data_IF_776730403285
#
_entry.id   IF_776730403285
#
_cell.length_a   1.000
_cell.length_b   1.000
_cell.length_c   1.000
_cell.angle_alpha   90.00
_cell.angle_beta   90.00
_cell.angle_gamma   90.00
#
_symmetry.space_group_name_H-M   'P 1'
#
loop_
_entity.id
_entity.type
_entity.pdbx_description
1 polymer ?
#
# COMPACT_ATOMS: atom_id res chain seq x y z
N UNK A 1 10.28 14.24 3.28
CA UNK A 1 11.61 14.27 4.03
C UNK A 1 12.53 13.92 2.39
N UNK A 2 13.65 14.01 2.42
CA UNK A 2 14.56 13.15 1.22
C UNK A 2 15.56 12.86 1.28
N UNK A 3 16.09 11.72 0.81
CA UNK A 3 17.09 11.01 0.74
C UNK A 3 18.55 11.30 0.77
N UNK A 4 18.42 12.49 -0.40
CA UNK A 4 19.73 13.11 -0.76
C UNK A 4 18.97 14.37 -1.42
N UNK A 5 20.08 15.70 -1.57
CA UNK A 5 20.12 16.29 -2.61
C UNK A 5 20.73 16.01 -3.70
N UNK A 6 20.66 16.86 -4.67
CA UNK A 6 21.66 16.59 -5.83
C UNK A 6 22.32 17.88 -6.42
N UNK A 7 22.81 18.64 -5.55
CA UNK A 7 23.70 19.40 -5.81
C UNK A 7 24.81 18.84 -6.18
N UNK A 8 25.14 20.05 -7.31
CA UNK A 8 26.80 19.41 -8.56
C UNK A 8 27.84 20.74 -8.37
N UNK A 9 29.30 20.29 -8.36
CA UNK A 9 29.70 21.07 -8.63
C UNK A 9 29.97 22.21 -9.78
N UNK A 10 30.55 23.31 -9.92
CA UNK A 10 30.30 24.34 -10.74
C UNK A 10 28.71 24.74 -11.25
N UNK A 11 28.27 24.19 -10.36
CA UNK A 11 26.53 24.60 -10.65
C UNK A 11 25.69 25.96 -9.39
N UNK A 12 24.45 26.21 -9.62
CA UNK A 12 24.05 27.18 -8.24
C UNK A 12 23.66 25.90 -7.53
N UNK A 13 23.27 25.89 -6.19
CA UNK A 13 22.32 25.03 -5.36
C UNK A 13 20.81 25.78 -5.91
N UNK A 14 19.87 24.72 -5.44
CA UNK A 14 18.24 24.89 -5.87
C UNK A 14 17.91 25.25 -4.67
N UNK A 15 16.55 26.35 -5.16
CA UNK A 15 15.64 26.67 -4.29
C UNK A 15 15.20 25.32 -3.31
N UNK A 16 14.87 24.55 -4.10
CA UNK A 16 14.54 22.85 -3.59
C UNK A 16 15.37 22.26 -2.48
N UNK A 17 16.53 22.18 -3.00
CA UNK A 17 18.09 22.38 -1.94
C UNK A 17 18.07 22.85 -0.44
N UNK A 18 17.92 23.95 -0.86
CA UNK A 18 18.10 24.69 0.55
C UNK A 18 16.70 24.63 1.50
N UNK A 19 16.15 24.48 0.71
CA UNK A 19 14.06 24.36 1.70
C UNK A 19 14.82 22.95 2.39
N UNK A 20 15.01 21.70 1.61
CA UNK A 20 15.44 20.63 2.47
C UNK A 20 16.52 20.64 3.38
N UNK A 21 17.82 21.23 3.19
CA UNK A 21 18.96 21.70 3.71
C UNK A 21 18.17 22.32 5.40
N UNK A 22 17.69 23.16 4.91
CA UNK A 22 17.18 24.48 6.22
C UNK A 22 15.89 23.54 7.16
N UNK A 23 15.01 22.70 6.38
CA UNK A 23 14.14 22.02 7.00
C UNK A 23 15.42 21.02 8.03
N UNK A 24 15.91 20.22 6.96
CA UNK A 24 16.57 19.01 7.97
C UNK A 24 17.37 19.64 9.20
N UNK A 25 18.14 21.01 9.46
CA UNK A 25 18.70 21.81 10.20
C UNK A 25 17.71 21.92 11.18
N UNK A 26 16.62 22.77 10.79
CA UNK A 26 15.85 22.99 11.93
C UNK A 26 15.31 21.91 12.60
N UNK A 27 14.83 20.71 12.31
CA UNK A 27 14.34 19.41 12.87
C UNK A 27 15.75 18.95 13.62
N UNK A 28 16.89 19.41 13.26
CA UNK A 28 17.69 18.18 14.15
C UNK A 28 18.78 19.15 15.40
N UNK A 29 18.49 20.46 15.08
CA UNK A 29 19.11 21.81 16.11
C UNK A 29 18.70 21.40 17.00
N UNK A 30 17.57 21.19 17.48
CA UNK A 30 16.91 21.35 19.08
C UNK A 30 17.29 20.37 20.20
N UNK A 31 18.10 18.97 19.19
CA UNK A 31 18.60 17.42 19.98
C UNK A 31 19.83 17.78 20.15
N UNK A 32 20.24 18.95 19.56
CA UNK A 32 21.97 19.05 19.25
C UNK A 32 22.79 19.76 20.66
N UNK A 33 23.64 19.90 20.87
CA UNK A 33 24.34 20.29 21.96
C UNK A 33 25.53 21.69 20.99
N UNK A 34 24.94 22.82 21.95
CA UNK A 34 25.58 24.00 20.84
C UNK A 34 26.70 23.83 20.04
N UNK A 35 27.82 23.42 20.60
CA UNK A 35 29.17 23.16 19.98
C UNK A 35 28.94 22.14 18.71
N UNK A 36 27.77 21.12 18.37
CA UNK A 36 27.55 20.78 17.60
C UNK A 36 26.28 21.34 16.38
N UNK A 37 25.50 22.00 16.94
CA UNK A 37 24.34 22.89 16.14
C UNK A 37 25.20 23.77 15.42
N UNK A 38 26.30 24.65 15.71
CA UNK A 38 27.04 25.14 15.18
C UNK A 38 27.79 24.72 13.73
N UNK A 39 28.65 23.44 14.34
CA UNK A 39 28.86 23.01 13.41
C UNK A 39 28.53 22.29 12.33
N UNK A 40 27.13 21.98 12.62
CA UNK A 40 25.10 21.61 11.80
C UNK A 40 25.62 22.88 10.43
N UNK A 41 25.71 24.48 11.40
CA UNK A 41 25.71 25.36 10.48
C UNK A 41 26.79 25.43 9.56
N UNK A 42 28.12 25.91 10.37
CA UNK A 42 29.00 25.34 8.80
C UNK A 42 29.15 24.36 8.05
N UNK A 43 28.63 22.97 8.30
CA UNK A 43 28.42 21.98 7.52
C UNK A 43 27.66 22.48 6.16
N UNK A 44 26.13 23.12 6.71
CA UNK A 44 25.10 23.75 5.73
C UNK A 44 25.72 24.63 5.00
N UNK A 45 26.21 26.10 5.34
CA UNK A 45 26.85 27.11 4.97
C UNK A 45 28.02 26.38 3.48
N UNK A 46 28.53 25.16 3.86
CA UNK A 46 29.71 24.77 3.21
C UNK A 46 29.05 24.08 1.76
N UNK A 47 27.59 23.27 2.15
CA UNK A 47 26.80 22.58 1.17
C UNK A 47 26.01 24.00 0.29
N UNK A 48 25.82 25.19 0.93
CA UNK A 48 25.01 25.90 0.20
C UNK A 48 25.94 27.22 -0.83
N UNK A 49 27.09 27.48 -0.45
CA UNK A 49 27.93 28.15 -0.61
C UNK A 49 28.68 27.89 -2.73
N UNK A 50 29.31 28.87 -2.86
CA UNK A 50 30.02 28.21 -4.25
C UNK A 50 30.95 26.97 -4.22
N UNK A 51 30.89 25.77 -5.00
CA UNK A 51 31.19 24.41 -5.15
C UNK A 51 32.28 24.86 -6.37
N UNK A 52 33.60 25.41 -6.54
CA UNK A 52 34.10 24.91 -7.18
C UNK A 52 34.74 23.64 -7.51
N UNK A 53 34.82 23.19 -8.91
CA UNK A 53 35.26 21.85 -9.30
C UNK A 53 36.36 21.58 -8.64
N UNK A 54 36.65 20.37 -8.25
CA UNK A 54 37.94 19.56 -7.82
C UNK A 54 38.42 20.50 -6.30
N UNK A 55 37.17 21.29 -5.33
CA UNK A 55 37.71 21.72 -4.13
C UNK A 55 37.35 20.67 -3.27
N UNK A 56 38.05 21.03 -2.00
CA UNK A 56 37.65 20.03 -0.34
C UNK A 56 36.05 20.11 -0.49
N UNK A 57 35.71 21.35 -0.54
CA UNK A 57 34.00 21.78 -0.22
C UNK A 57 33.42 20.75 -1.11
N UNK A 58 34.00 21.18 -2.39
CA UNK A 58 32.79 20.53 -3.24
C UNK A 58 32.75 18.64 -3.04
N UNK A 59 34.53 18.29 -2.49
CA UNK A 59 34.54 16.45 -2.76
C UNK A 59 33.54 16.87 -0.79
N UNK A 60 33.14 17.27 -0.24
CA UNK A 60 32.70 16.81 0.91
C UNK A 60 31.24 17.25 0.78
N UNK A 61 30.71 17.99 0.09
CA UNK A 61 29.65 17.95 -0.36
C UNK A 61 29.09 16.86 -1.43
N UNK A 62 30.15 15.95 -2.46
CA UNK A 62 29.68 14.98 -3.15
C UNK A 62 29.51 13.47 -2.12
N UNK A 63 30.65 13.58 -1.12
CA UNK A 63 30.73 12.94 0.13
C UNK A 63 29.39 12.92 1.34
N UNK A 64 29.00 13.99 1.40
CA UNK A 64 28.21 14.09 2.34
C UNK A 64 26.41 13.57 1.87
N UNK A 65 26.23 13.95 0.12
CA UNK A 65 25.24 13.23 -0.29
C UNK A 65 25.15 11.88 -0.42
N UNK A 66 26.68 11.07 -0.57
CA UNK A 66 26.83 9.81 -0.78
C UNK A 66 26.74 9.31 0.10
N UNK A 67 26.59 9.94 1.81
CA UNK A 67 26.29 9.11 3.15
C UNK A 67 24.55 9.36 3.60
N UNK A 68 24.47 10.33 3.01
CA UNK A 68 22.85 10.85 3.48
C UNK A 68 21.22 9.86 3.43
N UNK A 69 21.72 9.08 2.08
CA UNK A 69 20.96 8.41 1.72
C UNK A 69 20.94 6.85 2.05
N UNK A 70 22.21 6.42 2.23
CA UNK A 70 22.14 4.44 3.08
C UNK A 70 21.89 5.17 4.63
N UNK A 71 22.05 6.48 5.22
CA UNK A 71 22.01 6.81 6.61
C UNK A 71 20.38 7.09 6.67
N UNK A 72 19.47 7.44 5.63
CA UNK A 72 18.40 7.39 5.86
C UNK A 72 17.52 5.69 5.92
N UNK A 73 18.25 5.10 4.59
CA UNK A 73 17.75 3.79 4.87
C UNK A 73 17.82 2.98 6.02
N UNK A 74 19.23 2.78 6.78
CA UNK A 74 18.90 2.21 7.88
C UNK A 74 18.50 2.79 8.97
N UNK A 75 18.65 4.10 8.57
CA UNK A 75 18.02 5.07 10.58
C UNK A 75 16.38 4.89 10.57
N UNK A 76 15.48 5.05 8.85
CA UNK A 76 14.16 5.10 8.78
C UNK A 76 13.52 3.64 8.32
N UNK A 77 14.09 3.06 7.42
CA UNK A 77 13.79 2.24 6.76
C UNK A 77 13.65 0.35 7.43
N UNK A 78 15.13 0.61 8.15
CA UNK A 78 15.76 -0.95 8.56
C UNK A 78 16.04 -0.48 9.59
N UNK A 79 15.73 0.21 10.94
CA UNK A 79 15.44 0.72 11.97
C UNK A 79 13.72 1.57 12.50
N UNK A 80 13.36 2.49 12.04
CA UNK A 80 12.56 3.63 12.48
C UNK A 80 10.87 2.46 12.28
N UNK A 81 10.93 1.93 11.12
CA UNK A 81 9.80 1.58 10.38
C UNK A 81 9.63 -0.12 11.53
N UNK A 82 10.17 -0.61 12.08
CA UNK A 82 10.55 -1.86 12.51
C UNK A 82 9.99 -1.32 14.12
N UNK A 83 9.58 -0.29 14.73
CA UNK A 83 9.94 0.14 15.68
C UNK A 83 8.02 -0.02 16.61
N UNK A 84 7.71 -0.61 17.24
CA UNK A 84 6.50 -0.64 17.11
C UNK A 84 5.44 0.73 17.60
N UNK A 85 4.50 1.13 16.72
CA UNK A 85 3.73 2.31 17.06
C UNK A 85 2.54 2.73 16.63
N UNK A 86 2.61 2.26 15.21
CA UNK A 86 1.28 2.40 14.28
C UNK A 86 0.84 1.55 13.49
N UNK A 87 0.24 2.03 12.68
CA UNK A 87 -0.64 0.76 11.60
C UNK A 87 0.25 0.10 11.06
N UNK A 88 1.09 -0.98 10.74
CA UNK A 88 1.95 -1.55 9.67
C UNK A 88 1.96 -1.18 8.37
N UNK A 89 0.49 -1.11 8.16
CA UNK A 89 -0.04 -0.70 6.60
C UNK A 89 0.84 0.22 6.29
N UNK A 90 1.28 1.09 6.87
CA UNK A 90 1.94 2.60 6.59
C UNK A 90 3.19 2.35 6.54
N UNK A 91 3.69 1.44 7.23
CA UNK A 91 5.17 1.03 7.45
C UNK A 91 6.22 0.44 6.56
N UNK A 92 6.25 1.18 5.31
CA UNK A 92 7.03 0.41 4.54
C UNK A 92 7.91 1.30 3.60
N UNK A 93 8.93 0.74 2.49
CA UNK A 93 10.11 1.23 1.79
C UNK A 93 8.92 2.22 1.37
N UNK A 94 10.19 3.80 1.31
CA UNK A 94 9.55 5.37 0.79
C UNK A 94 8.39 5.75 1.18
N UNK A 95 7.60 5.17 2.71
CA UNK A 95 6.31 5.60 3.18
C UNK A 95 6.68 6.73 4.49
N UNK A 96 5.95 7.70 4.84
CA UNK A 96 5.94 8.43 5.84
C UNK A 96 4.98 7.84 6.53
N UNK A 97 5.17 6.78 7.60
CA UNK A 97 4.48 6.24 8.39
C UNK A 97 2.88 7.01 9.01
N UNK A 98 3.71 8.79 9.99
CA UNK A 98 2.60 9.56 10.69
C UNK A 98 1.88 10.23 9.73
N UNK A 99 1.89 10.08 8.10
CA UNK A 99 1.44 10.80 7.51
C UNK A 99 -0.28 10.58 7.04
N UNK A 100 -0.89 11.54 6.83
CA UNK A 100 -2.45 10.93 5.68
C UNK A 100 -2.74 11.18 4.78
N UNK A 101 -3.12 10.99 3.31
CA UNK A 101 -3.30 12.14 2.11
C UNK A 101 -4.76 12.21 1.82
N UNK A 102 -5.31 12.97 1.86
CA UNK A 102 -6.58 13.47 1.65
C UNK A 102 -6.89 13.50 0.08
N UNK A 103 -8.23 13.41 0.07
CA UNK A 103 -8.47 13.33 -1.62
C UNK A 103 -7.95 14.37 -2.59
N UNK A 104 -7.93 15.81 -2.31
CA UNK A 104 -7.21 16.59 -2.41
C UNK A 104 -5.63 16.34 -3.09
N UNK A 105 -4.72 16.22 -1.63
CA UNK A 105 -3.35 15.11 -2.43
C UNK A 105 -2.95 14.56 -2.98
N UNK A 106 -3.99 13.36 -2.95
CA UNK A 106 -4.11 12.40 -3.77
C UNK A 106 -4.01 13.19 -5.74
N UNK A 107 -5.12 13.65 -5.47
CA UNK A 107 -5.41 14.40 -7.63
C UNK A 107 -4.26 15.15 -7.75
N UNK A 108 -3.50 16.27 -6.35
CA UNK A 108 -2.48 16.72 -6.75
C UNK A 108 -1.48 16.05 -7.42
N UNK A 109 -1.03 14.71 -6.35
CA UNK A 109 -0.02 13.56 -6.73
C UNK A 109 -0.31 13.19 -7.92
N UNK A 110 -1.62 12.67 -8.86
CA UNK A 110 -1.53 12.47 -9.98
C UNK A 110 -1.24 13.02 -10.90
N UNK A 111 -1.86 14.24 -10.55
CA UNK A 111 -1.82 15.65 -11.60
C UNK A 111 -0.25 15.59 -11.84
N UNK A 112 0.90 15.92 -11.02
CA UNK A 112 2.20 15.88 -10.81
C UNK A 112 2.53 14.72 -11.32
N UNK A 113 2.44 13.91 -11.22
CA UNK A 113 2.94 12.30 -11.55
C UNK A 113 2.88 12.05 -13.24
N UNK A 114 1.35 12.90 -13.26
CA UNK A 114 1.16 12.57 -14.95
C UNK A 114 2.11 13.65 -16.03
N UNK A 115 2.76 14.70 -15.23
CA UNK A 115 3.45 15.59 -16.10
C UNK A 115 4.78 15.53 -16.06
N UNK A 116 5.51 14.98 -14.59
CA UNK A 116 7.01 14.56 -14.08
C UNK A 116 7.86 13.84 -14.34
N UNK A 117 6.41 12.63 -14.62
CA UNK A 117 6.99 11.22 -14.25
C UNK A 117 5.58 10.11 -15.34
N UNK A 118 5.28 10.51 -16.07
CA UNK A 118 4.54 9.46 -17.20
C UNK A 118 4.48 8.63 -17.27
N UNK A 119 5.76 7.88 -17.30
CA UNK A 119 6.63 6.22 -17.43
C UNK A 119 7.10 6.08 -16.11
N UNK A 120 6.84 6.46 -15.17
CA UNK A 120 6.98 5.91 -13.86
C UNK A 120 6.58 4.62 -13.52
N UNK A 121 7.48 3.77 -12.70
CA UNK A 121 6.55 2.67 -12.11
C UNK A 121 5.78 2.52 -11.02
N UNK A 122 4.58 2.10 -11.23
CA UNK A 122 3.60 1.92 -10.73
C UNK A 122 3.97 0.59 -9.86
N UNK A 123 4.72 0.15 -8.69
CA UNK A 123 4.50 -0.52 -8.15
C UNK A 123 3.76 -1.06 -6.88
N UNK A 124 3.45 -2.19 -6.52
CA UNK A 124 2.32 -2.42 -5.57
C UNK A 124 2.85 -3.79 -4.27
N UNK A 125 3.75 -3.95 -4.54
CA UNK A 125 4.40 -4.86 -4.04
C UNK A 125 6.04 -4.84 -5.09
N UNK A 126 7.30 -5.32 -3.93
CA UNK A 126 8.64 -5.49 -4.61
C UNK A 126 9.29 -6.69 -4.07
N UNK A 127 10.63 -6.75 -4.14
CA UNK A 127 11.36 -7.79 -3.49
C UNK A 127 12.10 -7.05 -2.23
N UNK A 128 11.77 -5.78 -2.17
CA UNK A 128 12.58 -5.44 -1.15
C UNK A 128 11.16 -4.42 0.07
N UNK A 129 9.83 -4.49 -0.06
CA UNK A 129 8.93 -3.98 0.30
C UNK A 129 8.82 -4.90 1.33
N UNK A 130 8.44 -4.05 2.67
CA UNK A 130 8.36 -5.07 3.88
C UNK A 130 7.34 -5.85 4.15
N UNK A 131 6.04 -5.63 3.45
CA UNK A 131 4.94 -6.53 3.30
C UNK A 131 4.45 -6.31 2.07
N UNK A 132 3.56 -7.14 1.45
CA UNK A 132 3.15 -7.62 -0.17
C UNK A 132 2.23 -6.55 0.20
N UNK A 133 1.45 -5.85 -1.01
CA UNK A 133 0.20 -5.12 -1.30
C UNK A 133 -0.96 -6.01 -0.74
N UNK A 134 -1.36 -7.16 -0.96
CA UNK A 134 -2.51 -7.74 0.24
C UNK A 134 -2.42 -7.83 1.56
N UNK A 135 -1.22 -7.48 2.08
CA UNK A 135 -0.97 -7.80 2.97
C UNK A 135 -1.02 -6.40 4.28
N UNK A 136 -0.86 -5.36 3.06
CA UNK A 136 -0.53 -4.06 3.53
C UNK A 136 -2.64 -3.93 3.48
N UNK A 137 -3.07 -4.67 2.27
CA UNK A 137 -4.42 -3.96 2.37
C UNK A 137 -4.97 -4.25 3.60
N UNK A 138 -4.80 -5.66 4.03
CA UNK A 138 -5.72 -6.06 5.17
C UNK A 138 -5.38 -5.14 6.14
N UNK A 139 -3.83 -4.92 6.59
CA UNK A 139 -4.12 -4.31 7.69
C UNK A 139 -4.49 -2.85 7.52
N UNK A 140 -4.76 -2.02 6.40
CA UNK A 140 -4.95 -0.97 6.08
C UNK A 140 -6.74 -0.96 6.41
N UNK A 141 -7.42 -2.17 6.31
CA UNK A 141 -8.62 -2.53 7.09
C UNK A 141 -8.71 -2.34 8.36
N UNK A 142 -8.29 -2.45 9.19
CA UNK A 142 -8.00 -1.91 10.69
C UNK A 142 -8.43 -0.53 10.78
N UNK A 143 -8.20 0.35 10.03
CA UNK A 143 -8.45 1.39 10.17
C UNK A 143 -9.84 2.14 10.27
N UNK A 144 -10.97 0.73 9.88
CA UNK A 144 -12.08 0.65 9.64
C UNK A 144 -13.17 0.36 10.87
N UNK A 145 -11.83 -0.69 11.15
CA UNK A 145 -12.09 -1.66 12.46
C UNK A 145 -11.83 -1.36 13.69
N UNK A 146 -11.14 -0.47 14.06
CA UNK A 146 -10.09 0.05 15.17
C UNK A 146 -10.75 -0.26 16.55
N UNK A 147 -11.91 0.21 16.84
CA UNK A 147 -12.35 -0.21 18.21
C UNK A 147 -12.65 -1.88 18.45
N UNK A 148 -12.59 -2.15 17.55
CA UNK A 148 -12.98 -4.08 17.29
C UNK A 148 -11.48 -4.53 17.28
N UNK A 149 -10.43 -4.12 16.46
CA UNK A 149 -9.03 -4.53 16.95
C UNK A 149 -8.45 -4.11 18.03
N UNK A 150 -8.48 -3.13 19.22
CA UNK A 150 -8.54 -2.43 20.10
C UNK A 150 -9.18 -3.69 21.22
N UNK A 151 -10.26 -4.33 21.08
CA UNK A 151 -11.08 -5.17 22.26
C UNK A 151 -9.75 -6.69 21.50
N UNK A 152 -9.73 -6.77 20.53
CA UNK A 152 -8.99 -8.16 20.47
C UNK A 152 -7.46 -8.36 21.09
N UNK A 153 -6.88 -7.06 20.69
CA UNK A 153 -5.63 -6.74 21.32
C UNK A 153 -5.68 -6.85 22.65
N UNK A 154 -7.05 -6.08 23.22
CA UNK A 154 -6.52 -6.07 24.49
C UNK A 154 -7.22 -8.11 25.43
N UNK A 155 -7.96 -8.51 24.24
CA UNK A 155 -8.68 -9.58 25.03
C UNK A 155 -6.94 -10.70 24.75
N UNK A 156 -5.83 -10.54 23.70
CA UNK A 156 -5.19 -11.52 23.71
C UNK A 156 -3.83 -10.81 24.91
N UNK A 157 -3.39 -9.47 25.08
CA UNK A 157 -2.81 -9.14 26.41
C UNK A 157 -3.11 -9.60 27.43
N UNK A 158 -4.21 -9.38 27.68
CA UNK A 158 -4.96 -10.28 29.49
C UNK A 158 -4.86 -12.09 29.57
N UNK A 159 -4.27 -12.38 28.17
CA UNK A 159 -3.61 -13.45 28.89
C UNK A 159 -1.66 -13.78 28.52
N UNK A 160 -1.94 -13.11 28.33
CA UNK A 160 0.01 -12.74 28.23
C UNK A 160 0.41 -13.18 30.11
N UNK A 161 1.49 -13.83 30.21
CA UNK A 161 1.73 -14.55 31.12
C UNK A 161 3.12 -14.98 31.30
N UNK A 162 4.22 -15.13 31.95
CA UNK A 162 5.31 -15.52 32.06
C UNK A 162 6.22 -14.56 31.74
N UNK A 163 7.32 -14.82 31.19
CA UNK A 163 8.82 -14.32 30.08
C UNK A 163 8.63 -14.14 28.84
N UNK A 164 7.78 -13.17 28.85
CA UNK A 164 7.46 -13.22 27.62
C UNK A 164 7.96 -11.79 26.44
N UNK A 165 8.20 -11.34 25.70
CA UNK A 165 8.23 -10.41 24.50
C UNK A 165 7.98 -8.58 24.65
N UNK A 166 8.68 -7.90 24.94
CA UNK A 166 7.67 -6.94 25.31
C UNK A 166 6.14 -6.41 24.70
N UNK A 167 5.58 -5.77 25.67
CA UNK A 167 4.11 -5.01 24.59
C UNK A 167 4.12 -4.91 24.20
N UNK A 168 5.53 -4.11 23.07
CA UNK A 168 5.71 -3.46 21.72
C UNK A 168 5.81 -4.31 20.86
N UNK A 169 6.46 -5.29 20.77
CA UNK A 169 6.92 -6.50 19.73
C UNK A 169 5.70 -7.60 19.91
N UNK A 170 5.22 -7.48 20.77
CA UNK A 170 3.86 -8.28 20.97
C UNK A 170 2.70 -7.65 20.30
N UNK A 171 2.82 -6.74 20.13
CA UNK A 171 1.59 -5.47 19.12
C UNK A 171 2.24 -5.80 17.71
N UNK A 172 3.38 -5.72 17.48
CA UNK A 172 4.15 -5.74 15.87
C UNK A 172 3.87 -7.37 15.94
N UNK A 173 3.66 -8.38 16.58
CA UNK A 173 3.46 -9.52 15.72
C UNK A 173 1.99 -10.05 16.09
N UNK A 174 1.22 -9.13 16.50
CA UNK A 174 -0.16 -9.37 16.08
C UNK A 174 -0.83 -8.68 15.07
N UNK A 175 0.03 -7.32 14.57
CA UNK A 175 -0.49 -7.12 13.01
C UNK A 175 0.37 -7.43 12.30
N UNK A 176 1.18 -8.14 12.32
CA UNK A 176 2.26 -9.18 11.42
C UNK A 176 1.28 -10.74 11.06
N UNK A 177 1.15 -11.24 12.06
CA UNK A 177 0.04 -12.21 12.06
C UNK A 177 -1.25 -12.46 11.01
N UNK A 178 -1.72 -11.17 11.86
CA UNK A 178 -2.73 -11.11 11.08
C UNK A 178 -2.98 -10.63 9.25
N UNK A 179 -1.45 -10.19 9.37
CA UNK A 179 -1.36 -9.88 7.63
C UNK A 179 -0.96 -10.92 6.91
N UNK A 180 -0.34 -11.79 7.77
CA UNK A 180 -0.41 -13.22 6.62
C UNK A 180 -1.25 -14.49 6.95
N UNK A 181 -2.44 -14.01 8.05
CA UNK A 181 -3.22 -15.18 8.03
C UNK A 181 -4.07 -15.80 6.92
N UNK A 182 -3.95 -17.16 6.96
CA UNK A 182 -4.69 -18.05 5.98
C UNK A 182 -6.05 -17.09 5.56
N UNK A 183 -6.65 -17.59 4.56
CA UNK A 183 -7.96 -16.94 4.09
C UNK A 183 -8.68 -17.76 3.63
N UNK A 184 -8.15 -19.13 3.71
CA UNK A 184 -9.68 -20.18 3.19
C UNK A 184 -9.36 -20.76 4.30
N UNK A 185 -8.81 -20.97 5.22
CA UNK A 185 -8.63 -21.75 6.80
C UNK A 185 -7.91 -22.83 6.30
N UNK A 186 -6.90 -22.56 5.47
CA UNK A 186 -6.32 -23.59 4.80
C UNK A 186 -5.47 -23.89 5.92
N UNK A 187 -4.54 -24.76 6.33
CA UNK A 187 -3.48 -24.49 7.18
C UNK A 187 -2.15 -24.23 5.99
N UNK A 188 -1.48 -22.96 6.61
CA UNK A 188 0.19 -23.33 5.95
C UNK A 188 1.10 -23.42 6.91
N UNK A 189 1.50 -24.88 6.41
CA UNK A 189 2.12 -25.38 7.33
C UNK A 189 3.56 -24.72 7.65
N UNK A 190 3.57 -23.47 7.14
CA UNK A 190 4.99 -22.83 6.75
C UNK A 190 5.02 -21.74 8.09
N UNK A 191 3.62 -21.57 8.37
CA UNK A 191 3.25 -20.30 8.77
C UNK A 191 3.81 -19.40 10.25
N UNK A 192 3.86 -20.54 11.32
CA UNK A 192 4.82 -20.43 12.14
C UNK A 192 6.24 -20.03 11.83
N UNK A 193 7.16 -21.16 11.09
CA UNK A 193 8.51 -20.78 11.15
C UNK A 193 8.07 -18.83 10.28
N UNK A 194 7.30 -18.88 9.21
CA UNK A 194 7.50 -17.68 8.76
C UNK A 194 7.31 -16.21 9.52
N UNK A 195 6.59 -16.74 10.95
CA UNK A 195 6.37 -15.34 11.63
C UNK A 195 7.65 -15.64 12.60
N UNK A 196 8.54 -16.62 13.09
CA UNK A 196 9.40 -16.99 13.89
C UNK A 196 10.42 -16.09 13.37
N UNK A 197 10.83 -16.65 11.79
CA UNK A 197 11.85 -15.99 11.50
C UNK A 197 11.67 -14.38 11.30
N UNK A 198 10.34 -13.82 10.84
CA UNK A 198 10.12 -12.44 10.61
C UNK A 198 9.92 -11.98 12.03
N UNK A 199 9.95 -12.51 13.23
CA UNK A 199 9.83 -11.41 14.28
C UNK A 199 11.11 -11.52 14.96
N UNK A 200 11.80 -12.48 14.32
CA UNK A 200 13.67 -12.50 14.96
C UNK A 200 14.04 -11.37 13.99
N UNK A 201 14.27 -11.08 12.72
CA UNK A 201 14.53 -10.10 12.00
C UNK A 201 13.83 -8.67 12.39
N UNK A 202 12.85 -9.14 12.79
CA UNK A 202 11.90 -7.45 13.08
C UNK A 202 12.36 -6.79 14.58
N UNK A 203 13.08 -7.94 15.18
CA UNK A 203 13.16 -7.08 16.36
C UNK A 203 15.06 -6.87 16.78
N UNK A 204 15.63 -8.03 15.82
CA UNK A 204 17.06 -6.63 15.23
C UNK A 204 17.27 -5.66 14.36
N UNK A 205 16.13 -5.54 13.67
CA UNK A 205 16.14 -4.47 12.87
C UNK A 205 15.97 -3.01 13.90
N UNK A 206 14.82 -3.81 14.85
CA UNK A 206 14.13 -2.24 16.24
C UNK A 206 15.37 -2.06 16.86
N UNK A 207 16.21 -2.52 16.85
CA UNK A 207 17.73 -2.60 18.03
C UNK A 207 17.10 -2.14 19.29
N UNK A 208 15.65 -2.69 19.85
CA UNK A 208 15.18 -2.47 21.37
C UNK A 208 15.97 -3.33 22.14
N UNK A 209 15.73 -4.63 21.91
CA UNK A 209 16.32 -5.82 23.07
C UNK A 209 17.12 -6.69 22.51
N UNK A 210 17.70 -6.57 20.78
CA UNK A 210 18.37 -7.65 20.28
C UNK A 210 18.90 -6.49 18.65
N UNK A 211 20.39 -7.10 17.81
CA UNK A 211 20.46 -6.48 16.66
C UNK A 211 21.39 -7.95 16.42
N UNK A 212 21.58 -7.14 14.93
CA UNK A 212 22.89 -7.97 13.79
C UNK A 212 23.86 -8.13 14.80
N UNK A 213 24.54 -7.03 15.25
CA UNK A 213 25.87 -7.00 15.60
C UNK A 213 25.81 -7.70 17.34
N UNK A 214 25.04 -7.18 17.85
CA UNK A 214 24.86 -8.25 19.07
C UNK A 214 23.73 -8.76 19.27
N UNK A 215 23.07 -10.04 19.19
CA UNK A 215 22.40 -10.59 19.47
C UNK A 215 22.14 -11.79 20.53
N UNK A 216 20.53 -10.99 21.27
CA UNK A 216 20.39 -11.66 23.02
C UNK A 216 19.61 -12.53 22.58
N UNK A 217 20.07 -13.75 23.04
CA UNK A 217 19.74 -15.11 22.84
C UNK A 217 18.73 -15.69 23.47
N UNK A 218 18.64 -14.86 24.92
CA UNK A 218 17.30 -14.67 26.22
C UNK A 218 16.50 -14.31 24.99
N UNK A 219 16.38 -13.06 24.38
CA UNK A 219 15.31 -12.30 24.28
C UNK A 219 14.58 -12.91 23.03
N UNK A 220 15.79 -13.51 21.82
CA UNK A 220 15.02 -14.47 20.59
C UNK A 220 14.36 -15.92 21.05
N UNK A 221 14.98 -16.53 21.95
CA UNK A 221 14.41 -17.29 22.81
C UNK A 221 13.00 -17.37 22.73
N UNK A 222 12.83 -16.13 23.87
CA UNK A 222 11.49 -15.90 24.38
C UNK A 222 10.35 -15.38 23.33
N UNK A 223 10.45 -14.93 21.76
CA UNK A 223 9.75 -14.40 20.99
C UNK A 223 9.25 -15.79 20.28
N UNK A 224 10.22 -16.43 20.14
CA UNK A 224 10.22 -17.79 18.98
C UNK A 224 9.11 -18.59 20.24
N UNK A 225 9.10 -18.81 21.49
CA UNK A 225 8.78 -19.35 22.71
C UNK A 225 6.96 -18.43 22.78
N UNK A 226 7.08 -17.37 22.57
CA UNK A 226 5.85 -16.65 22.16
C UNK A 226 5.17 -17.22 20.71
N UNK A 227 5.54 -16.96 20.16
CA UNK A 227 5.51 -17.45 18.50
C UNK A 227 4.38 -18.94 18.36
N UNK A 228 4.86 -19.79 19.05
CA UNK A 228 5.02 -21.15 18.90
C UNK A 228 3.70 -21.15 19.93
N UNK A 229 4.03 -20.83 21.53
CA UNK A 229 2.42 -20.55 22.11
C UNK A 229 1.68 -20.41 21.69
N UNK A 230 1.69 -18.69 21.43
CA UNK A 230 0.51 -18.28 20.51
C UNK A 230 -0.08 -19.11 19.76
N UNK A 231 0.61 -19.83 18.76
CA UNK A 231 -0.33 -20.47 17.17
C UNK A 231 -0.74 -21.69 18.13
N UNK A 232 -0.39 -22.27 19.24
CA UNK A 232 -0.57 -23.53 19.85
C UNK A 232 -1.74 -23.26 20.70
N UNK A 233 -1.89 -22.27 21.15
CA UNK A 233 -3.70 -21.65 22.30
C UNK A 233 -4.37 -21.55 20.83
N UNK A 234 -5.48 -22.22 20.56
CA UNK A 234 -6.61 -22.23 19.96
C UNK A 234 -7.52 -21.62 20.35
N UNK A 235 -7.87 -20.47 21.76
CA UNK A 235 -8.66 -19.39 22.12
C UNK A 235 -7.83 -18.38 21.46
N UNK A 236 -6.57 -18.08 21.22
CA UNK A 236 -5.59 -16.93 20.56
C UNK A 236 -6.11 -16.92 19.14
N UNK A 237 -5.68 -17.91 18.92
CA UNK A 237 -5.61 -18.33 17.18
C UNK A 237 -7.43 -18.25 16.80
N UNK A 238 -8.12 -18.44 17.23
CA UNK A 238 -9.74 -17.90 17.37
C UNK A 238 -9.92 -16.68 17.12
N UNK A 239 -9.69 -15.95 18.55
CA UNK A 239 -9.76 -15.18 18.31
C UNK A 239 -9.43 -13.65 16.80
N UNK A 240 -7.47 -13.91 16.76
CA UNK A 240 -6.84 -13.72 15.14
C UNK A 240 -7.55 -13.80 14.10
N UNK A 241 -8.57 -15.40 13.84
CA UNK A 241 -9.22 -15.53 12.81
C UNK A 241 -10.50 -14.63 12.82
N UNK A 242 -11.12 -15.13 13.82
CA UNK A 242 -12.50 -14.05 13.56
C UNK A 242 -12.71 -12.87 13.38
N UNK A 243 -11.70 -12.17 13.44
CA UNK A 243 -11.48 -10.49 12.99
C UNK A 243 -10.45 -10.37 11.68
N UNK A 244 -9.73 -11.48 11.55
CA UNK A 244 -9.34 -11.48 9.89
C UNK A 244 -10.92 -11.80 9.03
N UNK A 245 -11.72 -12.88 9.00
CA UNK A 245 -12.65 -13.29 8.47
C UNK A 245 -13.54 -11.92 8.81
N UNK A 246 -14.28 -10.82 9.85
CA UNK A 246 -14.49 -9.41 9.83
C UNK A 246 -14.74 -8.62 8.62
N UNK A 247 -12.84 -8.68 8.88
CA UNK A 247 -11.93 -7.49 7.31
C UNK A 247 -12.39 -8.32 6.34
N UNK A 248 -12.45 -9.54 6.27
CA UNK A 248 -11.55 -9.94 4.54
C UNK A 248 -12.26 -9.02 3.79
N UNK A 249 -13.79 -9.16 3.75
CA UNK A 249 -14.63 -8.14 2.54
C UNK A 249 -13.76 -6.74 2.26
N UNK A 250 -13.57 -6.17 3.19
CA UNK A 250 -12.75 -4.63 3.31
C UNK A 250 -11.36 -4.87 2.86
N UNK A 251 -10.82 -6.28 2.96
CA UNK A 251 -9.12 -5.86 2.67
C UNK A 251 -9.19 -6.33 1.16
N UNK A 252 -10.11 -7.64 0.34
CA UNK A 252 -10.30 -7.59 -0.48
C UNK A 252 -10.33 -6.50 -1.72
N UNK A 253 -11.73 -5.71 -1.34
CA UNK A 253 -12.06 -4.32 -2.03
C UNK A 253 -10.84 -3.66 -1.68
N UNK A 254 -9.99 -3.37 -0.72
CA UNK A 254 -8.61 -1.97 -1.30
C UNK A 254 -7.49 -3.08 -2.01
N UNK A 255 -7.82 -4.55 -2.10
CA UNK A 255 -6.31 -5.03 -3.12
C UNK A 255 -7.26 -4.98 -4.54
N UNK A 256 -8.24 -5.09 -4.72
CA UNK A 256 -8.84 -4.82 -6.14
C UNK A 256 -8.88 -3.36 -6.23
N UNK A 257 -9.38 -2.47 -5.60
CA UNK A 257 -8.91 -0.91 -5.59
C UNK A 257 -7.84 -1.02 -6.07
N UNK A 258 -6.35 -0.91 -5.30
CA UNK A 258 -5.15 -0.92 -5.81
C UNK A 258 -4.81 -1.41 -7.10
N UNK A 259 -5.46 -2.40 -7.55
CA UNK A 259 -5.00 -2.97 -8.81
C UNK A 259 -5.41 -1.97 -9.98
N UNK A 260 -7.11 -2.02 -9.87
CA UNK A 260 -7.63 -0.69 -10.99
C UNK A 260 -6.95 0.69 -10.71
N UNK A 261 -6.86 1.12 -9.62
CA UNK A 261 -6.27 2.34 -9.36
C UNK A 261 -4.62 2.67 -10.24
N UNK A 262 -3.88 0.75 -10.10
CA UNK A 262 -2.41 1.17 -10.75
C UNK A 262 -2.83 1.22 -12.39
N UNK A 263 -3.63 0.57 -12.55
CA UNK A 263 -4.30 0.55 -14.20
C UNK A 263 -4.86 1.83 -14.45
N UNK A 264 -5.47 2.45 -14.11
CA UNK A 264 -6.05 3.42 -14.54
C UNK A 264 -4.84 4.87 -13.71
N UNK A 265 -3.95 4.77 -13.51
CA UNK A 265 -2.93 5.77 -12.54
C UNK A 265 -2.03 6.25 -13.86
N UNK A 266 -1.44 7.71 -13.89
CA UNK A 266 -0.05 7.62 -15.04
C UNK A 266 0.94 6.87 -14.71
N UNK A 267 1.79 6.75 -15.46
CA UNK A 267 2.78 5.45 -15.43
C UNK A 267 2.83 4.12 -16.11
N UNK A 268 3.63 3.29 -15.72
CA UNK A 268 3.06 2.27 -16.39
C UNK A 268 3.51 0.77 -14.95
N UNK A 269 2.23 0.34 -15.01
CA UNK A 269 1.89 -0.51 -13.99
C UNK A 269 3.03 -1.97 -13.63
N UNK A 270 3.14 -1.95 -12.30
CA UNK A 270 4.17 -2.63 -12.36
C UNK A 270 3.71 -4.48 -11.37
N UNK A 271 3.87 -5.45 -11.60
CA UNK A 271 3.52 -6.47 -10.78
C UNK A 271 4.51 -7.53 -10.40
N UNK A 272 4.36 -7.66 -9.80
CA UNK A 272 5.75 -8.78 -8.75
C UNK A 272 5.30 -9.65 -9.20
N UNK A 273 5.80 -10.89 -8.98
CA UNK A 273 5.97 -12.14 -9.24
C UNK A 273 5.03 -12.91 -8.29
N UNK A 274 3.89 -13.50 -9.06
CA UNK A 274 2.48 -14.39 -8.33
C UNK A 274 1.55 -13.20 -7.39
N UNK A 275 1.80 -11.56 -7.51
CA UNK A 275 0.88 -10.81 -7.24
C UNK A 275 -0.28 -10.36 -8.15
N UNK A 276 0.04 -11.29 -8.69
CA UNK A 276 -1.42 -11.50 -9.69
C UNK A 276 -2.80 -12.35 -9.14
N UNK A 277 -2.15 -12.95 -7.84
CA UNK A 277 -3.29 -13.85 -6.72
C UNK A 277 -2.81 -13.21 -5.69
N UNK A 278 -3.48 -13.88 -4.25
CA UNK A 278 -3.36 -13.51 -3.30
C UNK A 278 -1.80 -13.50 -2.69
N UNK A 279 -1.54 -12.64 -2.39
CA UNK A 279 0.09 -12.49 -1.95
C UNK A 279 0.46 -11.43 -0.78
N UNK A 280 0.16 -12.81 0.49
CA UNK A 280 0.45 -12.68 1.68
C UNK A 280 1.79 -12.81 2.53
N UNK A 281 2.62 -12.06 1.98
CA UNK A 281 4.23 -12.08 2.30
C UNK A 281 4.51 -11.08 3.32
N UNK A 282 5.56 -11.04 4.11
CA UNK A 282 6.40 -10.23 4.83
C UNK A 282 7.65 -9.84 4.36
N UNK A 283 8.35 -9.33 4.56
CA UNK A 283 9.85 -8.33 4.08
C UNK A 283 10.79 -9.93 3.85
N UNK A 284 11.45 -9.34 2.85
CA UNK A 284 13.12 -10.59 2.58
C UNK A 284 13.37 -11.45 3.64
N UNK A 285 13.42 -12.76 3.29
CA UNK A 285 13.32 -13.67 2.75
C UNK A 285 11.65 -14.06 1.93
N UNK A 286 10.91 -14.15 2.80
CA UNK A 286 9.16 -14.35 2.88
C UNK A 286 8.77 -13.81 1.51
N UNK A 287 8.68 -12.58 1.20
CA UNK A 287 8.45 -12.21 -0.74
C UNK A 287 9.33 -12.76 -1.66
N UNK A 288 10.60 -13.59 -1.21
CA UNK A 288 11.09 -14.06 -2.64
C UNK A 288 11.06 -15.61 -2.44
N UNK A 289 10.31 -15.84 -2.40
CA UNK A 289 9.73 -17.54 -1.96
C UNK A 289 9.51 -17.87 -4.06
N UNK A 290 9.30 -18.99 -4.16
CA UNK A 290 9.48 -19.78 -5.59
C UNK A 290 7.59 -19.61 -6.07
N UNK A 291 8.02 -18.91 -6.93
CA UNK A 291 6.33 -18.89 -7.67
C UNK A 291 6.47 -20.20 -8.78
N UNK A 292 5.05 -21.11 -8.21
CA UNK A 292 4.39 -22.08 -9.36
C UNK A 292 3.79 -21.27 -10.76
N UNK A 293 5.00 -20.96 -11.49
CA UNK A 293 4.57 -20.27 -13.13
C UNK A 293 3.70 -21.00 -13.92
N UNK A 294 3.68 -22.43 -13.93
CA UNK A 294 2.93 -23.49 -14.46
C UNK A 294 1.71 -23.19 -13.99
N UNK A 295 1.27 -23.30 -12.67
CA UNK A 295 0.13 -23.24 -12.01
C UNK A 295 -0.70 -22.00 -12.04
N UNK A 296 0.00 -20.78 -11.91
CA UNK A 296 -0.60 -19.59 -12.06
C UNK A 296 -1.00 -19.53 -13.72
N UNK A 297 -0.20 -19.53 -14.47
CA UNK A 297 -0.56 -19.65 -16.17
C UNK A 297 -1.61 -20.48 -16.54
N UNK A 298 -2.22 -21.79 -15.70
CA UNK A 298 -3.09 -22.68 -16.01
C UNK A 298 -4.01 -22.30 -15.34
N UNK A 299 -4.28 -21.56 -14.01
CA UNK A 299 -5.15 -20.74 -13.51
C UNK A 299 -5.88 -19.63 -14.20
N UNK A 300 -4.68 -19.11 -15.14
CA UNK A 300 -5.30 -17.71 -16.00
C UNK A 300 -5.87 -17.89 -16.96
N UNK A 301 -5.45 -19.10 -17.48
CA UNK A 301 -6.31 -19.73 -19.01
C UNK A 301 -7.69 -20.40 -18.47
N UNK A 302 -7.88 -20.55 -17.34
CA UNK A 302 -8.82 -21.25 -17.07
C UNK A 302 -10.22 -20.25 -16.45
N UNK A 303 -9.47 -18.76 -16.09
CA UNK A 303 -10.31 -17.81 -16.11
C UNK A 303 -11.27 -17.42 -16.64
N UNK A 304 -12.55 -17.38 -16.58
CA UNK A 304 -13.60 -16.85 -17.33
C UNK A 304 -13.07 -15.48 -17.81
N UNK A 305 -13.81 -14.84 -19.04
CA UNK A 305 -13.73 -13.26 -19.45
C UNK A 305 -13.92 -12.09 -18.71
N UNK A 306 -14.63 -12.78 -17.80
CA UNK A 306 -15.55 -12.08 -17.62
C UNK A 306 -15.75 -11.86 -15.88
N UNK A 307 -15.91 -10.88 -14.61
CA UNK A 307 -16.25 -11.23 -13.66
C UNK A 307 -17.44 -11.31 -13.33
N UNK A 308 -18.19 -12.27 -12.52
CA UNK A 308 -19.43 -13.05 -12.24
C UNK A 308 -19.44 -12.72 -10.55
N UNK A 309 -20.35 -12.63 -10.31
CA UNK A 309 -20.85 -12.48 -8.62
C UNK A 309 -20.05 -14.09 -7.62
N UNK A 310 -19.97 -14.89 -9.12
CA UNK A 310 -19.75 -16.51 -8.00
C UNK A 310 -18.35 -16.29 -8.04
N UNK A 311 -17.43 -15.12 -8.49
CA UNK A 311 -15.90 -15.06 -8.36
C UNK A 311 -15.49 -14.04 -7.30
N UNK A 312 -16.65 -13.44 -6.80
CA UNK A 312 -16.72 -12.68 -5.41
C UNK A 312 -17.00 -13.38 -4.10
N UNK A 313 -18.02 -14.41 -4.62
CA UNK A 313 -18.40 -15.24 -3.45
C UNK A 313 -17.27 -16.41 -3.13
N UNK A 314 -16.87 -16.63 -4.43
CA UNK A 314 -15.30 -17.88 -3.82
C UNK A 314 -13.82 -16.94 -4.19
N UNK A 315 -13.86 -15.80 -3.51
CA UNK A 315 -12.97 -14.45 -3.58
C UNK A 315 -11.39 -15.23 -3.03
N UNK A 316 -11.64 -16.41 -2.12
CA UNK A 316 -10.91 -16.91 -1.07
C UNK A 316 -9.59 -17.47 -2.43
N UNK A 317 -10.14 -18.10 -3.15
CA UNK A 317 -8.97 -18.84 -4.54
C UNK A 317 -7.87 -17.69 -5.06
N UNK A 318 -8.59 -16.47 -5.02
CA UNK A 318 -7.13 -15.86 -5.71
C UNK A 318 -7.99 -14.92 -7.12
N UNK A 319 -9.19 -16.01 -7.82
CA UNK A 319 -9.20 -15.95 -9.18
C UNK A 319 -9.91 -14.46 -9.44
N UNK A 320 -10.70 -13.78 -8.61
CA UNK A 320 -11.22 -12.16 -8.38
C UNK A 320 -9.91 -11.36 -8.60
N UNK A 321 -8.60 -11.70 -8.16
CA UNK A 321 -8.20 -10.53 -8.08
C UNK A 321 -6.76 -11.11 -9.64
N UNK A 322 -6.70 -12.27 -9.91
CA UNK A 322 -5.93 -12.66 -11.20
C UNK A 322 -6.89 -11.95 -12.09
N UNK A 323 -8.30 -12.12 -12.53
CA UNK A 323 -9.33 -11.36 -13.58
C UNK A 323 -9.47 -9.95 -13.55
N UNK A 324 -9.00 -9.51 -12.36
CA UNK A 324 -9.07 -7.86 -11.77
C UNK A 324 -7.35 -7.74 -12.88
N UNK A 325 -6.86 -7.67 -12.05
CA UNK A 325 -5.23 -7.54 -13.10
C UNK A 325 -4.96 -7.92 -14.25
N UNK A 326 -5.80 -8.75 -15.33
CA UNK A 326 -5.39 -9.48 -16.31
C UNK A 326 -6.27 -8.70 -17.74
N UNK A 327 -7.82 -8.08 -16.61
CA UNK A 327 -8.40 -7.32 -17.82
C UNK A 327 -8.27 -6.48 -17.48
N UNK A 328 -7.41 -5.59 -16.33
CA UNK A 328 -6.90 -4.24 -16.30
C UNK A 328 -6.07 -3.98 -17.16
N UNK A 329 -5.13 -5.17 -17.35
CA UNK A 329 -3.83 -5.23 -18.01
C UNK A 329 -4.03 -5.13 -19.37
N UNK A 330 -5.14 -5.84 -19.97
CA UNK A 330 -5.66 -6.05 -21.30
C UNK A 330 -5.68 -5.26 -21.93
N UNK A 331 -6.95 -3.89 -20.74
CA UNK A 331 -7.58 -2.80 -21.21
C UNK A 331 -6.35 -1.90 -21.34
N UNK A 332 -5.42 -2.22 -20.69
CA UNK A 332 -4.26 -0.42 -20.85
C UNK A 332 -3.66 -0.66 -22.00
N UNK A 333 -3.60 -1.93 -22.36
CA UNK A 333 -2.59 -2.26 -23.27
C UNK A 333 -3.21 -1.99 -24.80
N UNK A 334 -4.23 -2.08 -24.67
CA UNK A 334 -5.30 -1.34 -25.68
C UNK A 334 -5.38 0.09 -25.78
N UNK A 335 -4.72 1.53 -25.07
CA UNK A 335 -4.84 2.24 -25.33
C UNK A 335 -3.54 3.19 -26.08
N UNK A 336 -4.23 4.07 -26.56
CA UNK A 336 -2.98 4.75 -27.51
C UNK A 336 -2.38 5.79 -26.98
N UNK A 337 -1.04 6.78 -27.73
CA UNK A 337 -0.08 7.75 -26.98
C UNK A 337 -0.87 8.28 -26.25
N UNK A 338 -1.85 9.52 -26.83
CA UNK A 338 -2.03 10.54 -26.30
C UNK A 338 -3.57 10.26 -24.75
N UNK A 339 -4.14 9.25 -24.78
CA UNK A 339 -4.70 9.17 -23.21
C UNK A 339 -3.93 8.27 -22.39
N UNK A 340 -2.79 8.35 -22.67
CA UNK A 340 -1.60 8.31 -21.57
C UNK A 340 -1.39 9.02 -20.54
N UNK A 341 -1.50 10.35 -21.06
CA UNK A 341 -1.34 11.63 -19.99
C UNK A 341 -2.42 12.14 -19.15
N UNK A 342 -3.46 12.10 -19.28
CA UNK A 342 -4.28 12.72 -18.56
C UNK A 342 -5.29 11.87 -17.42
N UNK A 343 -5.58 12.02 -16.61
CA UNK A 343 -5.99 11.66 -15.53
C UNK A 343 -6.33 13.12 -14.55
N UNK A 344 -7.82 12.85 -14.74
CA UNK A 344 -8.46 14.01 -13.68
C UNK A 344 -9.81 13.28 -12.85
N UNK A 345 -9.85 13.66 -11.51
CA UNK A 345 -10.77 13.36 -10.64
C UNK A 345 -12.11 13.51 -10.91
N UNK A 346 -13.10 12.26 -10.58
CA UNK A 346 -14.67 12.63 -11.30
C UNK A 346 -15.32 12.60 -9.65
N UNK A 347 -16.20 13.14 -9.61
CA UNK A 347 -17.05 13.89 -8.14
C UNK A 347 -18.26 12.23 -8.27
N UNK A 348 -18.29 12.13 -7.13
CA UNK A 348 -18.96 11.52 -6.70
C UNK A 348 -20.17 12.15 -5.94
N UNK A 349 -21.58 11.93 -6.36
CA UNK A 349 -22.38 12.04 -4.57
C UNK A 349 -23.25 11.86 -4.19
N UNK A 350 -23.87 11.75 -2.82
CA UNK A 350 -24.77 11.43 -2.18
C UNK A 350 -24.06 10.41 -1.00
N UNK A 351 -24.82 9.55 -0.41
CA UNK A 351 -24.50 8.89 1.24
C UNK A 351 -22.97 8.47 1.25
N UNK A 352 -22.65 7.68 -0.03
CA UNK A 352 -21.46 7.07 -0.53
C UNK A 352 -20.27 7.55 -0.70
N UNK A 353 -20.69 9.17 -0.76
CA UNK A 353 -19.59 9.88 -1.60
C UNK A 353 -18.40 9.68 -0.65
N UNK A 354 -18.12 9.89 0.28
CA UNK A 354 -16.84 10.02 1.24
C UNK A 354 -16.30 8.29 1.20
N UNK A 355 -17.04 7.65 0.68
CA UNK A 355 -16.27 5.89 0.81
C UNK A 355 -15.90 5.56 -0.32
N UNK A 356 -16.13 6.24 -1.88
CA UNK A 356 -15.68 6.41 -3.06
C UNK A 356 -14.40 7.07 -3.62
N UNK A 357 -13.88 6.87 -4.99
CA UNK A 357 -13.24 6.95 -5.77
C UNK A 357 -12.85 7.40 -7.11
N UNK A 358 -13.46 8.00 -7.91
CA UNK A 358 -13.26 7.73 -8.82
C UNK A 358 -12.32 8.83 -9.75
N UNK A 359 -12.00 8.05 -11.08
CA UNK A 359 -10.64 9.03 -12.06
C UNK A 359 -11.16 8.51 -13.39
N UNK A 360 -11.11 9.65 -14.04
CA UNK A 360 -11.13 9.91 -15.43
C UNK A 360 -9.49 9.44 -16.25
N UNK A 361 -9.41 8.71 -16.84
CA UNK A 361 -8.14 8.83 -18.23
C UNK A 361 -9.05 9.31 -19.19
N UNK A 362 -8.23 10.38 -20.39
CA UNK A 362 -8.46 10.25 -21.61
C UNK A 362 -10.02 10.98 -21.64
N UNK A 363 -10.50 11.28 -22.90
CA UNK A 363 -11.52 11.78 -22.93
C UNK A 363 -12.33 11.43 -24.43
N UNK A 364 -14.02 11.61 -24.62
CA UNK A 364 -15.09 11.20 -25.77
C UNK A 364 -14.83 9.24 -25.71
N UNK A 365 -14.73 8.89 -26.90
CA UNK A 365 -15.11 7.49 -26.79
C UNK A 365 -13.62 6.45 -27.28
N UNK A 366 -12.65 7.71 -26.42
CA UNK A 366 -10.96 7.09 -26.07
C UNK A 366 -10.83 7.08 -24.60
N UNK A 367 -11.97 7.74 -23.76
CA UNK A 367 -12.10 7.61 -22.68
C UNK A 367 -12.00 6.31 -21.25
N UNK A 368 -12.00 6.39 -20.34
CA UNK A 368 -12.46 5.64 -19.41
C UNK A 368 -13.05 6.43 -17.94
N UNK A 369 -13.13 5.66 -16.84
CA UNK A 369 -13.23 5.40 -15.66
C UNK A 369 -12.67 4.19 -14.75
N UNK A 370 -11.86 4.69 -13.81
CA UNK A 370 -11.55 3.75 -12.87
C UNK A 370 -12.22 4.21 -11.54
N UNK A 371 -13.23 3.50 -10.97
CA UNK A 371 -14.10 3.39 -9.88
C UNK A 371 -13.32 2.66 -8.82
N UNK A 372 -13.22 3.13 -7.71
CA UNK A 372 -12.68 2.25 -6.47
C UNK A 372 -13.10 2.54 -5.20
N UNK A 373 -13.61 1.51 -4.14
CA UNK A 373 -14.36 1.77 -2.97
C UNK A 373 -12.73 2.29 -1.71
N UNK A 374 -12.52 3.06 -1.40
CA UNK A 374 -11.55 3.49 -0.54
C UNK A 374 -11.70 3.37 0.86
N UNK A 375 -13.05 3.23 1.17
CA UNK A 375 -13.16 2.93 2.51
C UNK A 375 -14.78 1.95 2.52
N UNK A 376 -14.57 0.84 2.06
CA UNK A 376 -15.41 -0.68 1.84
C UNK A 376 -15.52 -0.94 3.67
N UNK A 377 -15.01 -0.97 4.39
CA UNK A 377 -15.61 -1.49 6.06
C UNK A 377 -16.99 -0.56 6.46
N UNK A 378 -16.64 0.99 6.18
CA UNK A 378 -17.05 1.71 6.47
C UNK A 378 -19.03 1.92 5.98
N UNK A 379 -18.58 1.69 4.44
CA UNK A 379 -19.58 1.49 3.52
C UNK A 379 -20.87 0.11 4.00
N UNK A 380 -19.91 -1.12 4.17
CA UNK A 380 -20.85 -2.23 3.95
C UNK A 380 -20.82 -2.78 5.26
N UNK A 381 -20.00 -2.27 6.02
CA UNK A 381 -19.44 -3.10 7.29
C UNK A 381 -19.08 -4.37 7.90
N UNK A 382 -18.76 -4.91 9.15
CA UNK A 382 -18.36 -6.15 8.91
C UNK A 382 -18.66 -7.27 8.28
N UNK A 383 -17.89 -8.32 7.57
CA UNK A 383 -18.08 -9.46 7.03
C UNK A 383 -19.36 -9.08 5.50
N UNK A 384 -19.36 -8.04 5.44
CA UNK A 384 -19.77 -7.57 3.98
C UNK A 384 -19.19 -7.09 2.68
N UNK A 385 -19.47 -6.98 1.49
CA UNK A 385 -18.18 -6.54 0.35
C UNK A 385 -19.37 -5.37 -0.21
N UNK A 386 -18.43 -4.15 -0.57
CA UNK A 386 -18.86 -2.85 -0.60
C UNK A 386 -19.52 -3.05 -1.97
N UNK A 387 -20.38 -3.68 -2.32
CA UNK A 387 -21.34 -4.05 -3.62
C UNK A 387 -23.17 -3.80 -3.46
N UNK A 388 -23.57 -3.32 -4.26
CA UNK A 388 -25.33 -2.96 -4.94
C UNK A 388 -25.64 -2.04 -3.89
N UNK A 389 -26.33 -2.11 -3.56
CA UNK A 389 -27.77 -1.86 -2.32
C UNK A 389 -26.56 -0.83 -1.59
N UNK A 390 -25.79 -1.21 -0.69
CA UNK A 390 -24.60 -0.35 0.17
C UNK A 390 -24.65 0.99 -0.95
N UNK A 391 -24.40 1.61 -2.12
CA UNK A 391 -24.43 2.41 -2.67
C UNK A 391 -25.42 2.97 -3.18
N UNK A 392 -26.53 3.12 -2.81
CA UNK A 392 -27.91 3.46 -2.95
C UNK A 392 -27.89 5.07 -2.70
N UNK A 393 -28.80 5.26 -3.95
CA UNK A 393 -28.42 7.03 -3.84
C UNK A 393 -27.51 7.51 -3.98
N UNK A 394 -26.57 6.87 -4.38
CA UNK A 394 -24.76 7.50 -4.83
C UNK A 394 -24.84 7.42 -5.89
N UNK A 395 -24.49 8.73 -6.83
CA UNK A 395 -24.12 8.33 -8.21
C UNK A 395 -22.66 8.92 -8.53
N UNK A 396 -21.89 8.66 -9.73
CA UNK A 396 -21.26 8.98 -10.11
C UNK A 396 -21.51 10.21 -11.42
N UNK A 397 -20.46 11.39 -11.54
CA UNK A 397 -20.54 12.00 -12.67
C UNK A 397 -20.17 11.56 -13.82
N UNK A 398 -20.20 11.17 -14.75
CA UNK A 398 -19.06 11.09 -15.97
C UNK A 398 -19.86 11.47 -17.46
N UNK A 399 -20.51 12.77 -17.14
CA UNK A 399 -20.45 13.92 -18.00
C UNK A 399 -19.41 14.34 -18.69
N UNK A 400 -17.78 14.60 -17.98
CA UNK A 400 -16.95 14.79 -18.46
C UNK A 400 -16.59 13.89 -19.68
N UNK A 401 -16.85 12.35 -19.52
CA UNK A 401 -16.56 11.61 -20.90
C UNK A 401 -17.28 11.83 -22.49
N UNK A 402 -18.24 12.11 -21.86
CA UNK A 402 -19.67 12.62 -23.19
C UNK A 402 -19.99 11.40 -23.94
N UNK A 403 -20.01 10.19 -23.10
CA UNK A 403 -19.85 9.12 -23.46
C UNK A 403 -21.42 8.77 -23.33
N UNK A 404 -22.33 7.85 -24.58
CA UNK A 404 -23.81 7.26 -24.59
C UNK A 404 -24.16 5.90 -23.87
N UNK A 405 -23.03 5.37 -23.43
CA UNK A 405 -22.66 4.00 -22.90
C UNK A 405 -21.05 3.68 -22.69
N UNK A 406 -20.98 3.00 -21.44
CA UNK A 406 -19.48 2.92 -20.45
C UNK A 406 -20.06 1.57 -20.65
N UNK A 407 -18.77 0.18 -20.74
CA UNK A 407 -18.72 -1.19 -20.55
C UNK A 407 -18.10 -1.33 -19.62
N UNK A 408 -17.98 -1.86 -18.61
CA UNK A 408 -17.53 -1.99 -17.39
C UNK A 408 -16.48 -3.42 -18.27
N UNK A 409 -14.98 -3.26 -18.36
CA UNK A 409 -13.74 -4.22 -18.78
C UNK A 409 -14.14 -5.25 -17.53
N UNK A 410 -14.09 -5.19 -16.35
CA UNK A 410 -14.12 -6.30 -15.72
C UNK A 410 -15.71 -7.37 -15.81
N UNK A 411 -16.57 -7.00 -15.64
CA UNK A 411 -17.95 -7.41 -16.08
C UNK A 411 -18.65 -7.76 -17.09
N UNK A 412 -18.08 -7.30 -17.95
CA UNK A 412 -19.22 -6.46 -18.94
C UNK A 412 -20.39 -5.81 -19.29
N UNK A 413 -20.76 -5.37 -18.44
CA UNK A 413 -22.04 -4.78 -17.96
C UNK A 413 -21.84 -3.52 -18.61
N UNK A 414 -23.17 -2.95 -19.09
CA UNK A 414 -23.45 -1.77 -20.18
C UNK A 414 -24.18 -0.79 -18.77
N UNK A 415 -23.58 0.37 -18.68
CA UNK A 415 -24.35 1.75 -17.97
C UNK A 415 -24.45 2.64 -18.89
N UNK A 416 -25.44 2.87 -19.30
CA UNK A 416 -26.37 4.00 -19.79
C UNK A 416 -26.13 5.04 -18.53
N UNK A 417 -25.09 6.28 -18.89
CA UNK A 417 -25.77 7.76 -18.13
C UNK A 417 -26.72 8.10 -18.52
N UNK A 418 -27.71 8.99 -17.39
CA UNK A 418 -28.65 9.71 -17.72
C UNK A 418 -28.39 11.09 -18.61
N UNK A 419 -29.90 11.46 -18.53
CA UNK A 419 -29.69 12.73 -19.32
C UNK A 419 -28.28 14.09 -19.14
N UNK A 420 -28.54 13.69 -17.29
CA UNK A 420 -27.43 14.36 -16.48
C UNK A 420 -25.98 13.90 -16.50
N UNK A 421 -25.72 13.04 -17.10
CA UNK A 421 -24.29 12.63 -17.40
C UNK A 421 -23.95 11.51 -16.16
N UNK A 422 -25.13 10.82 -15.01
CA UNK A 422 -24.71 10.57 -14.53
C UNK A 422 -25.14 8.57 -14.51
N UNK A 423 -24.48 7.91 -13.55
CA UNK A 423 -24.69 6.67 -12.97
C UNK A 423 -24.65 6.16 -11.53
N UNK A 424 -25.43 5.18 -11.59
CA UNK A 424 -25.76 5.13 -10.22
C UNK A 424 -24.50 4.07 -9.75
N UNK A 425 -24.00 4.07 -8.53
CA UNK A 425 -22.59 3.37 -8.22
C UNK A 425 -23.59 1.93 -7.26
N UNK A 426 -24.50 2.00 -7.19
CA UNK A 426 -25.10 0.72 -7.05
C UNK A 426 -25.44 -0.10 -7.97
N UNK A 427 -25.24 0.15 -9.56
CA UNK A 427 -25.55 -0.43 -10.68
C UNK A 427 -24.28 -0.79 -10.46
N UNK A 428 -23.32 0.22 -11.07
CA UNK A 428 -21.82 0.13 -11.23
C UNK A 428 -20.68 -0.84 -10.40
N UNK A 429 -21.32 -0.82 -9.09
CA UNK A 429 -20.83 -1.55 -8.04
C UNK A 429 -21.73 -3.08 -7.81
N UNK A 430 -22.47 -2.99 -9.00
CA UNK A 430 -23.22 -4.46 -8.35
C UNK A 430 -22.34 -5.79 -8.34
N UNK A 431 -21.58 -6.27 -8.97
CA UNK A 431 -20.76 -7.32 -8.96
C UNK A 431 -19.62 -7.05 -7.51
N UNK A 432 -18.79 -6.21 -8.42
CA UNK A 432 -16.94 -6.11 -7.57
C UNK A 432 -17.58 -4.60 -6.87
N UNK A 433 -16.77 -4.49 -5.83
CA UNK A 433 -16.42 -3.66 -5.33
C UNK A 433 -15.46 -2.14 -5.95
N UNK A 434 -15.34 -2.58 -6.99
CA UNK A 434 -14.56 -1.67 -8.00
C UNK A 434 -15.03 -1.37 -9.67
N UNK A 435 -14.77 -1.02 -10.25
CA UNK A 435 -15.24 -0.86 -12.05
C UNK A 435 -14.05 -0.27 -13.15
N UNK A 436 -13.74 -0.76 -13.99
CA UNK A 436 -12.58 0.24 -14.69
C UNK A 436 -14.28 0.26 -16.21
N UNK A 437 -14.38 1.39 -16.39
CA UNK A 437 -15.32 1.67 -17.15
C UNK A 437 -14.98 2.31 -18.48
N UNK A 438 -15.00 1.70 -19.95
CA UNK A 438 -14.58 1.94 -21.01
C UNK A 438 -15.87 2.79 -21.47
N UNK A 439 -15.78 3.98 -22.45
CA UNK A 439 -16.24 4.23 -23.37
C UNK A 439 -16.39 3.59 -24.12
N UNK A 440 -17.37 3.43 -24.61
CA UNK A 440 -17.73 2.50 -26.38
C UNK A 440 -17.86 3.74 -27.15
N UNK A 441 -17.23 3.73 -28.32
CA UNK A 441 -17.53 4.11 -29.66
C UNK A 441 -18.92 3.97 -30.10
N UNK A 442 -19.88 5.20 -30.10
CA UNK A 442 -21.00 4.83 -30.67
C UNK A 442 -21.16 4.97 -32.07
#
# INVERSE_FOLDING_TARGET
EVYRIYRRPGHDVTSEDRRWLAAAAAAAKPRLQPRAAQRLDDLFAALVDELPPGSPQAMLAMRWQQLTSPATAKGVEDTAIYTPGGLLALADVGSEPDGTIDRKSMDAFLADRARTSPYGLSALSTHDSKRSCDARCRLAALSEFSERWCDVVDRLERHAVGDQPDAADRRYFYQSALAIWPLDGQEDANLTTRLVDHMTKASREAKRHTSWTAPDAGYESAMTDFVETFLADGQRTTLLAAIVEEIAPAAVARSLAAVVLRAISPGVPDVYQGDDQWMLALVDPDNRGNVDVAAHFAGLRALPDLASADLVTNWQNGRVKQLTVRNSLRWRRGLTEPSRMQVDPLVIEGPGSDAGYALRRGAGSGGAVGVITKAPGTIAGPGAFATGDVWKGTDLDVSPLGASALTDVLTGQVHKPTASGRVALSDVLSVLPVALLSATAG
#
